data_IF_055252850735
#
_entry.id   IF_055252850735
#
_cell.length_a   1.000
_cell.length_b   1.000
_cell.length_c   1.000
_cell.angle_alpha   90.00
_cell.angle_beta   90.00
_cell.angle_gamma   90.00
#
_symmetry.space_group_name_H-M   'P 1'
#
loop_
_entity.id
_entity.type
_entity.pdbx_description
1 polymer ?
#
# COMPACT_ATOMS: atom_id res chain seq x y z
N UNK A 1 19.40 12.28 -12.17
CA UNK A 1 17.62 12.72 -12.73
C UNK A 1 16.97 11.58 -13.02
N UNK A 2 16.59 10.93 -12.09
CA UNK A 2 15.81 9.73 -11.64
C UNK A 2 14.71 10.05 -10.92
N UNK A 3 14.11 10.86 -10.83
CA UNK A 3 13.07 10.89 -10.07
C UNK A 3 11.78 11.22 -10.51
N UNK A 4 12.03 11.47 -11.62
CA UNK A 4 10.91 12.24 -13.19
C UNK A 4 9.92 10.87 -13.44
N UNK A 5 10.77 9.57 -13.68
CA UNK A 5 10.14 8.38 -14.38
C UNK A 5 9.00 8.40 -14.16
N UNK A 6 8.74 7.67 -12.46
CA UNK A 6 7.22 7.51 -11.91
C UNK A 6 6.32 8.70 -12.37
N UNK A 7 6.76 10.00 -12.28
CA UNK A 7 5.52 10.73 -12.47
C UNK A 7 4.85 10.74 -14.10
N UNK A 8 5.60 10.80 -14.95
CA UNK A 8 5.75 10.99 -15.80
C UNK A 8 4.60 9.54 -16.41
N UNK A 9 4.67 8.62 -16.36
CA UNK A 9 4.13 7.50 -16.19
C UNK A 9 2.76 7.52 -15.86
N UNK A 10 2.48 8.22 -14.32
CA UNK A 10 1.06 8.25 -14.10
C UNK A 10 -0.17 8.92 -15.13
N UNK A 11 0.88 10.43 -15.51
CA UNK A 11 0.34 10.99 -16.75
C UNK A 11 -0.03 10.27 -18.15
N UNK A 12 0.42 9.76 -18.08
CA UNK A 12 -0.39 8.90 -19.70
C UNK A 12 -1.01 8.09 -19.54
N UNK A 13 -1.44 7.49 -18.33
CA UNK A 13 -2.28 6.36 -18.10
C UNK A 13 -3.82 7.15 -17.92
N UNK A 14 -3.82 7.95 -17.06
CA UNK A 14 -4.44 9.42 -16.95
C UNK A 14 -5.07 9.62 -18.25
N UNK A 15 -4.58 10.31 -19.30
CA UNK A 15 -5.12 10.92 -20.39
C UNK A 15 -5.73 9.34 -21.28
N UNK A 16 -5.56 8.13 -21.22
CA UNK A 16 -5.70 7.18 -21.77
C UNK A 16 -7.13 6.55 -20.91
N UNK A 17 -7.16 6.76 -19.85
CA UNK A 17 -8.60 6.57 -19.25
C UNK A 17 -9.82 7.17 -19.29
N UNK A 18 -9.52 8.56 -19.65
CA UNK A 18 -10.42 9.43 -19.82
C UNK A 18 -11.97 8.94 -21.41
N UNK A 19 -11.04 8.04 -22.06
CA UNK A 19 -12.42 7.70 -23.13
C UNK A 19 -12.59 6.02 -22.42
N UNK A 20 -12.23 6.06 -21.17
CA UNK A 20 -13.01 4.48 -20.67
C UNK A 20 -13.32 4.56 -19.54
N UNK A 21 -14.86 5.10 -19.39
CA UNK A 21 -15.25 5.92 -18.52
C UNK A 21 -14.97 4.79 -16.69
N UNK A 22 -15.25 3.50 -17.47
CA UNK A 22 -14.96 2.08 -16.46
C UNK A 22 -13.62 2.55 -15.72
N UNK A 23 -12.52 2.87 -16.14
CA UNK A 23 -11.00 2.86 -15.56
C UNK A 23 -11.12 3.58 -14.54
N UNK A 24 -11.61 5.02 -15.12
CA UNK A 24 -12.58 6.21 -14.69
C UNK A 24 -12.91 6.09 -12.71
N UNK A 25 -13.81 5.32 -13.19
CA UNK A 25 -14.47 4.60 -12.00
C UNK A 25 -13.74 3.83 -11.06
N UNK A 26 -12.65 3.11 -11.24
CA UNK A 26 -11.78 1.98 -10.49
C UNK A 26 -10.67 2.96 -10.01
N UNK A 27 -10.26 3.99 -10.99
CA UNK A 27 -8.94 5.08 -9.98
C UNK A 27 -10.17 5.56 -8.99
N UNK A 28 -11.48 6.54 -9.14
CA UNK A 28 -12.68 7.10 -7.76
C UNK A 28 -12.50 6.10 -6.85
N UNK A 29 -12.81 4.76 -7.18
CA UNK A 29 -12.98 4.11 -6.04
C UNK A 29 -11.52 3.44 -5.33
N UNK A 30 -10.29 3.63 -6.17
CA UNK A 30 -9.35 3.44 -5.52
C UNK A 30 -8.72 4.59 -4.63
N UNK A 31 -8.90 5.52 -4.83
CA UNK A 31 -8.50 6.54 -4.43
C UNK A 31 -9.40 7.11 -3.25
N UNK A 32 -10.95 6.89 -3.03
CA UNK A 32 -11.40 6.55 -2.13
C UNK A 32 -11.45 5.31 -0.62
N UNK A 33 -10.84 4.41 -1.69
CA UNK A 33 -10.26 2.73 -0.90
C UNK A 33 -9.55 3.25 0.32
N UNK A 34 -10.31 3.55 2.03
CA UNK A 34 -9.69 3.34 2.91
C UNK A 34 -9.70 1.66 2.93
N UNK A 35 -7.91 1.26 3.32
CA UNK A 35 -7.50 0.06 3.80
C UNK A 35 -8.71 0.05 5.34
N UNK A 36 -8.80 -1.38 5.41
CA UNK A 36 -9.70 -1.48 6.73
C UNK A 36 -9.10 -1.71 7.74
N UNK A 37 -7.89 -2.36 7.64
CA UNK A 37 -7.00 -2.79 8.47
C UNK A 37 -5.84 -2.31 8.84
N UNK A 38 -5.97 -1.05 9.63
CA UNK A 38 -4.98 -0.49 10.36
C UNK A 38 -3.89 -1.30 10.86
N UNK A 39 -2.53 -1.42 10.65
CA UNK A 39 -1.57 -1.84 11.64
C UNK A 39 -1.79 -1.30 13.17
N UNK A 40 -2.44 -1.55 14.14
CA UNK A 40 -2.87 -0.77 15.49
C UNK A 40 -1.44 -1.74 16.68
N UNK A 41 -0.09 -1.48 17.17
CA UNK A 41 0.21 -1.73 17.36
C UNK A 41 0.73 -1.10 18.89
N UNK A 42 0.27 -1.52 19.59
CA UNK A 42 0.81 -0.57 21.01
C UNK A 42 1.79 -0.42 21.62
N UNK A 43 2.09 0.95 22.06
CA UNK A 43 3.66 1.02 22.01
C UNK A 43 4.46 0.52 23.40
N UNK A 44 3.84 -0.46 24.58
CA UNK A 44 4.35 -1.12 25.06
C UNK A 44 5.09 -2.06 24.51
N UNK A 45 3.95 -2.69 23.11
CA UNK A 45 5.05 -3.89 22.52
C UNK A 45 6.07 -3.79 21.75
N UNK A 46 7.19 -3.05 22.30
CA UNK A 46 8.36 -2.95 21.61
C UNK A 46 9.12 -3.98 21.11
N UNK A 47 8.84 -5.20 20.66
CA UNK A 47 9.33 -6.26 20.02
C UNK A 47 8.85 -6.26 18.93
N UNK A 48 6.96 -6.61 18.90
CA UNK A 48 6.30 -6.11 17.82
C UNK A 48 6.90 -5.43 16.80
N UNK A 49 7.17 -4.08 17.50
CA UNK A 49 7.24 -2.95 16.35
C UNK A 49 8.74 -3.23 15.45
N UNK A 50 9.83 -3.51 16.80
CA UNK A 50 11.11 -3.99 15.86
C UNK A 50 10.74 -4.84 14.60
N UNK A 51 10.13 -6.11 14.84
CA UNK A 51 9.84 -7.05 14.33
C UNK A 51 9.10 -6.73 12.90
N UNK A 52 8.37 -5.77 13.23
CA UNK A 52 8.01 -4.89 11.43
C UNK A 52 8.66 -4.34 11.21
N UNK A 53 9.76 -3.24 11.81
CA UNK A 53 10.68 -2.87 11.15
C UNK A 53 11.87 -3.61 10.29
N UNK A 54 12.44 -4.95 10.31
CA UNK A 54 12.77 -5.85 10.29
C UNK A 54 12.35 -6.60 8.75
N UNK A 55 10.66 -6.57 8.77
CA UNK A 55 9.98 -6.89 7.73
C UNK A 55 9.81 -5.82 6.67
N UNK A 56 10.17 -4.43 7.14
CA UNK A 56 10.31 -3.09 6.35
C UNK A 56 11.44 -3.17 5.68
N UNK A 57 12.33 -3.85 5.93
CA UNK A 57 13.98 -3.41 5.87
C UNK A 57 14.00 -4.61 4.93
N UNK A 58 13.66 -5.91 4.64
CA UNK A 58 13.71 -6.87 4.22
C UNK A 58 13.07 -6.90 3.18
N UNK A 59 11.92 -6.75 2.74
CA UNK A 59 10.32 -7.06 2.12
C UNK A 59 10.02 -6.19 1.19
N UNK A 60 10.12 -4.45 1.98
CA UNK A 60 9.68 -3.43 1.31
C UNK A 60 8.64 -3.30 0.85
N UNK A 61 8.37 -3.36 -0.33
CA UNK A 61 6.88 -3.38 -1.03
C UNK A 61 5.74 -4.61 -0.59
N UNK A 62 6.56 -6.08 -0.41
CA UNK A 62 5.74 -6.99 0.77
C UNK A 62 5.07 -6.72 1.66
N UNK A 63 6.08 -6.06 2.47
CA UNK A 63 6.03 -6.04 4.06
C UNK A 63 4.10 -5.03 4.39
N UNK A 64 3.96 -4.05 2.84
CA UNK A 64 2.66 -3.36 2.90
C UNK A 64 1.98 -4.11 2.66
N UNK A 65 1.88 -5.44 2.01
CA UNK A 65 1.06 -6.34 1.74
C UNK A 65 0.87 -7.05 3.15
N UNK A 66 1.42 -7.60 3.81
CA UNK A 66 1.37 -8.33 4.95
C UNK A 66 0.91 -7.15 6.27
N UNK A 67 1.00 -6.06 6.06
CA UNK A 67 0.50 -5.45 7.21
C UNK A 67 -0.83 -5.05 6.70
N UNK A 68 -1.78 -5.04 5.50
CA UNK A 68 -3.05 -4.95 5.51
C UNK A 68 -3.79 -6.55 5.38
N UNK A 69 -2.86 -7.60 6.10
CA UNK A 69 -3.80 -8.73 6.27
C UNK A 69 -4.47 -8.53 7.67
N UNK A 70 -5.74 -9.47 7.24
CA UNK A 70 -6.43 -9.51 8.93
C UNK A 70 -5.66 -10.06 10.15
N UNK A 71 -6.15 -9.24 11.09
CA UNK A 71 -4.74 -9.50 12.56
C UNK A 71 -4.49 -11.24 12.72
N UNK A 72 -5.71 -12.45 12.45
CA UNK A 72 -5.38 -13.82 12.63
C UNK A 72 -4.53 -14.27 11.66
N UNK A 73 -4.30 -13.38 10.39
CA UNK A 73 -3.26 -14.16 9.34
C UNK A 73 -2.05 -13.38 9.86
N UNK A 74 -1.98 -12.32 10.26
CA UNK A 74 -1.26 -11.40 10.04
C UNK A 74 0.30 -11.66 10.49
N UNK A 75 0.06 -12.48 12.33
CA UNK A 75 1.12 -12.17 12.99
C UNK A 75 1.64 -13.65 13.01
N UNK A 76 0.95 -14.48 12.04
CA UNK A 76 1.44 -16.26 11.54
C UNK A 76 2.62 -16.11 10.35
N UNK A 77 2.46 -15.45 9.60
CA UNK A 77 3.05 -14.72 8.60
C UNK A 77 4.27 -14.08 8.71
#
# INVERSE_FOLDING_TARGET
>A
SLSLIPIMLKISSLYQSIFHPSEISALIQFIFYKPKNILEIKPENKQKIRCYEFLDQTSRSFAAVIKQLDDAVRDAV
#
